data_IF_116482720050
#
_entry.id   IF_116482720050
#
_cell.length_a   1.000
_cell.length_b   1.000
_cell.length_c   1.000
_cell.angle_alpha   90.00
_cell.angle_beta   90.00
_cell.angle_gamma   90.00
#
_symmetry.space_group_name_H-M   'P 1'
#
loop_
_entity.id
_entity.type
_entity.pdbx_description
1 polymer ?
#
# COMPACT_ATOMS: atom_id res chain seq x y z
N UNK A 1 11.84 -8.27 23.90
CA UNK A 1 11.57 -6.94 24.27
C UNK A 1 12.02 -6.16 23.74
N UNK A 2 11.61 -5.28 22.34
CA UNK A 2 12.35 -3.97 22.01
C UNK A 2 12.21 -3.01 23.61
N UNK A 3 13.31 -2.37 23.94
CA UNK A 3 13.44 -1.69 24.88
C UNK A 3 12.52 -0.35 24.57
N UNK A 4 11.36 0.25 25.33
CA UNK A 4 11.03 1.44 25.36
C UNK A 4 12.12 2.33 25.32
N UNK A 5 13.36 2.74 25.69
CA UNK A 5 14.18 3.41 25.53
C UNK A 5 14.58 4.18 24.18
N UNK A 6 14.27 2.97 23.01
CA UNK A 6 14.57 3.39 21.81
C UNK A 6 13.89 3.93 21.07
N UNK A 7 12.38 4.61 21.87
CA UNK A 7 11.46 5.37 21.54
C UNK A 7 11.22 6.63 22.00
N UNK A 8 11.20 7.73 21.14
CA UNK A 8 11.21 9.07 21.35
C UNK A 8 9.63 9.80 21.27
N UNK A 9 9.17 10.25 22.49
CA UNK A 9 7.93 11.24 22.42
C UNK A 9 8.43 12.08 21.44
N UNK A 10 7.28 12.06 20.45
CA UNK A 10 7.84 13.54 19.40
C UNK A 10 6.49 14.16 19.58
N UNK A 11 5.78 13.69 20.40
CA UNK A 11 4.30 15.07 20.70
C UNK A 11 3.63 14.70 21.92
N UNK A 12 2.47 14.92 22.18
CA UNK A 12 1.25 14.51 22.52
C UNK A 12 0.84 13.10 22.64
N UNK A 13 1.35 11.73 23.15
CA UNK A 13 1.31 10.29 22.90
C UNK A 13 1.71 10.18 21.04
N UNK A 14 2.78 10.71 20.68
CA UNK A 14 3.55 9.90 19.32
C UNK A 14 4.86 9.46 19.70
N UNK A 15 4.76 8.17 19.59
CA UNK A 15 5.93 7.47 19.87
C UNK A 15 6.62 6.80 18.51
N UNK A 16 8.03 7.43 18.66
CA UNK A 16 8.57 7.52 16.90
C UNK A 16 10.04 6.76 17.65
N UNK A 17 10.44 5.45 16.66
CA UNK A 17 11.55 5.09 16.72
C UNK A 17 12.92 5.75 16.51
N UNK A 18 14.06 5.55 17.16
CA UNK A 18 15.02 7.02 17.43
C UNK A 18 15.76 6.55 15.43
N UNK A 19 15.79 5.14 15.60
CA UNK A 19 16.27 5.46 13.64
C UNK A 19 15.10 5.24 12.72
N UNK A 20 13.81 6.26 12.90
CA UNK A 20 13.60 6.63 11.54
C UNK A 20 14.14 8.08 11.15
N UNK A 21 13.39 8.06 10.26
CA UNK A 21 13.95 9.35 9.33
C UNK A 21 12.64 10.29 8.65
N UNK A 22 12.85 11.53 9.02
CA UNK A 22 11.06 12.39 8.72
C UNK A 22 11.50 13.46 7.52
N UNK A 23 10.97 13.34 6.67
CA UNK A 23 11.64 14.88 5.70
C UNK A 23 10.56 15.54 6.15
N UNK A 24 11.05 17.35 5.80
CA UNK A 24 10.08 18.47 6.04
C UNK A 24 8.83 18.27 5.32
N UNK A 25 7.82 18.82 6.54
CA UNK A 25 6.23 18.75 5.99
C UNK A 25 5.55 17.46 6.86
N UNK A 26 6.15 16.50 6.80
CA UNK A 26 5.46 15.26 7.50
C UNK A 26 5.12 15.80 8.83
N UNK A 27 3.43 15.36 8.73
CA UNK A 27 2.45 15.64 9.80
C UNK A 27 2.07 14.24 10.85
N UNK A 28 1.89 14.18 11.46
CA UNK A 28 1.29 13.28 12.72
C UNK A 28 0.52 13.84 13.35
N UNK A 29 -0.50 13.21 13.66
CA UNK A 29 -1.62 13.06 14.24
C UNK A 29 -1.56 12.52 15.75
N UNK A 30 -2.01 12.23 16.98
CA UNK A 30 -1.77 12.17 18.28
C UNK A 30 -2.02 10.50 18.16
N UNK A 31 -1.34 9.27 18.92
CA UNK A 31 -1.63 8.27 19.18
C UNK A 31 -0.62 7.60 17.90
N UNK A 32 -0.29 7.81 17.37
CA UNK A 32 0.92 7.46 16.32
C UNK A 32 2.52 6.70 16.57
N UNK A 33 2.66 5.67 16.49
CA UNK A 33 3.38 4.39 16.69
C UNK A 33 4.39 4.32 15.60
N UNK A 34 5.27 4.63 15.52
CA UNK A 34 6.53 4.36 14.06
C UNK A 34 7.65 3.65 14.89
N UNK A 35 7.85 2.49 14.22
CA UNK A 35 8.53 1.16 14.55
C UNK A 35 10.22 1.44 14.18
N UNK A 36 11.08 0.90 14.20
CA UNK A 36 11.96 1.09 13.49
C UNK A 36 12.37 0.89 12.09
N UNK A 37 13.17 1.90 11.49
CA UNK A 37 14.02 1.95 9.85
C UNK A 37 12.81 2.15 9.40
N UNK A 38 11.81 3.23 9.99
CA UNK A 38 10.60 3.55 8.71
C UNK A 38 11.25 5.01 8.27
N UNK A 39 11.06 5.03 7.17
CA UNK A 39 11.69 6.27 6.40
C UNK A 39 10.33 6.88 5.76
N UNK A 40 10.07 9.01 6.24
CA UNK A 40 8.65 8.98 5.66
C UNK A 40 8.93 9.91 4.80
N UNK A 41 9.05 10.19 3.60
CA UNK A 41 8.97 11.61 2.45
C UNK A 41 8.47 12.38 2.92
N UNK A 42 8.47 14.10 1.90
CA UNK A 42 8.03 15.00 2.09
C UNK A 42 6.64 15.22 2.28
N UNK A 43 6.09 15.60 3.18
CA UNK A 43 4.58 16.47 3.11
C UNK A 43 3.52 15.60 3.31
N UNK A 44 4.11 14.23 3.59
CA UNK A 44 3.09 13.03 3.78
C UNK A 44 2.43 13.14 5.30
N UNK A 45 1.07 13.01 5.37
CA UNK A 45 0.49 13.06 6.43
C UNK A 45 -0.06 11.48 7.33
N UNK A 46 0.16 11.51 8.21
CA UNK A 46 -0.02 10.71 9.00
C UNK A 46 -1.24 11.16 10.37
N UNK A 47 -2.55 10.22 9.76
CA UNK A 47 -3.69 10.59 11.03
C UNK A 47 -3.60 9.21 12.57
N UNK A 48 -4.24 9.74 12.91
CA UNK A 48 -4.46 9.51 14.58
C UNK A 48 -4.59 7.37 15.08
N UNK A 49 -3.93 7.31 15.38
CA UNK A 49 -3.64 5.58 15.59
C UNK A 49 -3.36 4.48 14.48
N UNK A 50 -2.01 5.46 13.66
CA UNK A 50 -1.67 4.46 12.48
C UNK A 50 -0.38 4.37 13.31
N UNK A 51 -0.25 2.99 13.44
CA UNK A 51 1.03 2.04 13.64
C UNK A 51 1.70 1.55 12.12
N UNK A 52 3.14 2.18 12.35
CA UNK A 52 4.05 1.85 11.35
C UNK A 52 5.26 1.36 11.48
N UNK A 53 5.75 -0.21 10.70
CA UNK A 53 7.16 -0.48 10.52
C UNK A 53 7.35 -1.86 12.21
N UNK A 54 6.25 -2.07 12.43
CA UNK A 54 5.55 -3.25 13.13
C UNK A 54 6.44 -4.33 11.97
N UNK A 55 6.98 -5.53 13.32
CA UNK A 55 7.30 -6.83 12.66
C UNK A 55 6.36 -7.01 11.35
N UNK A 56 7.37 -8.20 10.59
CA UNK A 56 6.50 -9.05 9.96
C UNK A 56 5.97 -10.29 10.71
N UNK A 57 4.49 -10.24 9.88
CA UNK A 57 3.50 -11.42 10.07
C UNK A 57 3.77 -12.44 10.03
N UNK A 58 5.25 -12.93 10.42
CA UNK A 58 5.47 -14.62 9.83
C UNK A 58 5.77 -15.36 11.29
N UNK A 59 4.97 -16.38 11.82
CA UNK A 59 5.14 -17.20 12.94
C UNK A 59 6.69 -17.61 12.89
N UNK A 60 7.22 -17.67 14.17
CA UNK A 60 8.55 -17.90 14.36
C UNK A 60 9.88 -17.16 13.89
N UNK A 61 9.29 -16.07 13.34
CA UNK A 61 10.75 -15.31 13.13
C UNK A 61 11.35 -14.03 13.79
N UNK A 62 11.45 -14.21 15.18
CA UNK A 62 12.17 -13.51 15.77
C UNK A 62 13.38 -12.82 15.58
N UNK A 63 14.43 -12.64 14.75
CA UNK A 63 15.60 -12.85 14.87
C UNK A 63 16.23 -12.54 13.27
N UNK A 64 15.69 -12.22 12.55
CA UNK A 64 15.87 -11.88 10.92
C UNK A 64 16.17 -10.17 10.40
N UNK A 65 16.89 -10.07 9.42
CA UNK A 65 17.30 -8.51 9.19
C UNK A 65 16.24 -7.86 9.22
N UNK A 66 16.05 -6.76 9.87
CA UNK A 66 15.37 -5.63 10.42
C UNK A 66 15.33 -4.58 8.71
N UNK A 67 14.47 -4.92 7.80
CA UNK A 67 13.86 -4.35 6.30
C UNK A 67 13.32 -3.09 7.03
N UNK A 68 13.55 -1.90 5.87
CA UNK A 68 12.75 -0.92 5.67
C UNK A 68 11.26 -0.70 5.55
N UNK A 69 10.83 0.20 6.02
CA UNK A 69 9.07 0.63 5.40
C UNK A 69 9.83 2.22 5.07
N UNK A 70 9.25 2.34 3.24
CA UNK A 70 9.55 3.34 3.06
C UNK A 70 8.39 3.83 1.94
N UNK A 71 7.81 5.28 2.45
CA UNK A 71 7.11 5.88 2.29
C UNK A 71 7.56 7.13 1.90
N UNK A 72 7.04 7.45 0.43
CA UNK A 72 7.17 8.58 -0.60
C UNK A 72 6.72 9.93 -0.42
N UNK A 73 6.86 10.54 -0.78
CA UNK A 73 6.00 12.05 -0.69
C UNK A 73 4.78 12.18 -1.08
N UNK A 74 4.00 13.17 -0.06
CA UNK A 74 3.07 13.43 -0.42
C UNK A 74 1.51 12.19 0.13
N UNK A 75 2.21 11.15 0.88
CA UNK A 75 1.47 10.09 1.52
C UNK A 75 0.82 10.51 2.16
N UNK A 76 -0.97 10.09 2.07
CA UNK A 76 -1.70 10.60 3.61
C UNK A 76 -1.82 9.22 3.87
N UNK A 77 -2.09 8.73 4.96
CA UNK A 77 -2.36 7.21 5.95
C UNK A 77 -3.69 7.91 6.54
N UNK A 78 -4.26 7.13 6.91
CA UNK A 78 -5.67 7.41 7.64
C UNK A 78 -5.29 6.52 8.85
N UNK A 79 -6.66 6.97 9.36
CA UNK A 79 -6.44 6.67 11.13
C UNK A 79 -6.75 4.96 10.87
N UNK A 80 -6.06 4.58 11.94
CA UNK A 80 -6.17 2.82 12.43
C UNK A 80 -5.53 2.41 11.02
N UNK A 81 -4.59 2.82 10.40
CA UNK A 81 -4.20 1.94 9.31
C UNK A 81 -2.44 1.30 9.96
N UNK A 82 -2.65 0.01 9.27
CA UNK A 82 -1.38 -1.01 9.80
C UNK A 82 -0.21 -1.23 9.20
N UNK A 83 0.83 -0.51 8.78
CA UNK A 83 2.16 -0.95 8.22
C UNK A 83 3.02 -1.91 8.42
N UNK A 84 3.05 -3.23 8.09
CA UNK A 84 4.27 -3.98 8.40
C UNK A 84 5.65 -3.87 8.05
N UNK A 85 6.54 -4.07 8.72
CA UNK A 85 8.27 -4.15 7.66
C UNK A 85 8.24 -4.96 6.88
N UNK A 86 9.16 -5.54 5.97
CA UNK A 86 9.38 -5.98 5.22
C UNK A 86 10.13 -7.58 6.24
N UNK A 87 10.04 -8.13 5.49
CA UNK A 87 10.59 -9.55 5.77
C UNK A 87 12.00 -9.91 5.22
N UNK A 88 11.60 -10.26 3.47
CA UNK A 88 12.45 -10.40 2.54
C UNK A 88 13.04 -9.31 1.92
N UNK A 89 12.28 -8.31 1.84
CA UNK A 89 12.65 -6.80 1.71
C UNK A 89 11.99 -5.86 1.70
N UNK A 90 12.07 -4.48 1.80
CA UNK A 90 12.08 -3.62 2.38
C UNK A 90 9.75 -3.40 1.95
N UNK A 91 9.10 -2.94 2.87
CA UNK A 91 7.88 -2.49 2.19
C UNK A 91 7.81 -1.10 1.59
N UNK A 92 7.32 -0.97 0.36
CA UNK A 92 7.31 -0.08 -0.04
C UNK A 92 6.18 0.60 -0.60
N UNK A 93 5.86 2.21 -0.24
CA UNK A 93 4.77 3.20 -0.88
C UNK A 93 5.16 4.21 -1.16
N UNK A 94 4.47 4.25 -2.39
CA UNK A 94 5.28 5.33 -3.58
C UNK A 94 4.42 6.73 -3.25
N UNK A 95 4.88 7.84 -3.51
CA UNK A 95 4.74 8.77 -4.30
C UNK A 95 2.72 8.93 -4.20
N UNK A 96 2.55 9.76 -3.42
CA UNK A 96 1.20 10.06 -3.46
C UNK A 96 0.03 9.03 -3.65
N UNK A 97 0.64 8.51 -2.71
CA UNK A 97 -0.59 7.15 -2.39
C UNK A 97 -1.82 7.48 -1.36
N UNK A 98 -2.82 7.04 -1.26
CA UNK A 98 -3.90 7.39 -0.36
C UNK A 98 -4.36 6.08 0.43
N UNK A 99 -3.91 6.06 1.89
CA UNK A 99 -4.47 4.34 2.19
C UNK A 99 -5.35 4.93 3.55
N UNK A 100 -6.66 4.82 2.71
CA UNK A 100 -8.27 5.11 3.90
C UNK A 100 -7.97 4.11 5.47
N UNK A 101 -8.77 4.40 6.15
CA UNK A 101 -8.70 4.29 7.52
C UNK A 101 -8.61 2.05 7.18
N UNK A 102 -8.59 1.68 8.39
CA UNK A 102 -8.53 0.53 8.90
C UNK A 102 -7.96 -0.29 7.93
N UNK A 103 -7.31 0.25 7.10
CA UNK A 103 -6.39 -1.00 5.78
C UNK A 103 -5.20 -1.67 6.51
N UNK A 104 -5.13 -2.88 6.33
CA UNK A 104 -3.70 -2.77 6.62
C UNK A 104 -2.76 -3.75 5.59
N UNK A 105 -1.93 -3.44 5.65
CA UNK A 105 -0.76 -3.55 4.43
C UNK A 105 0.81 -4.37 5.25
N UNK A 106 0.36 -5.75 4.92
CA UNK A 106 1.40 -6.62 5.44
C UNK A 106 3.07 -6.56 4.70
N UNK A 107 4.07 -7.68 4.82
CA UNK A 107 5.38 -7.34 4.56
C UNK A 107 5.49 -7.11 3.30
N UNK A 108 6.34 -6.81 2.93
CA UNK A 108 6.89 -7.43 1.64
C UNK A 108 6.40 -6.27 0.24
N UNK A 109 5.37 -5.80 0.75
CA UNK A 109 4.43 -4.66 0.23
C UNK A 109 4.75 -3.80 -1.07
N UNK A 110 4.60 -3.50 -1.94
CA UNK A 110 4.98 -2.59 -3.04
C UNK A 110 3.37 -1.90 -3.30
N UNK A 111 3.18 -0.54 -3.04
CA UNK A 111 2.11 0.14 -3.33
C UNK A 111 2.74 1.34 -4.50
N UNK A 112 1.97 1.41 -5.67
CA UNK A 112 3.05 2.19 -6.52
C UNK A 112 2.56 3.25 -6.53
N UNK A 113 2.89 4.53 -6.88
CA UNK A 113 2.57 5.89 -7.20
C UNK A 113 0.87 6.32 -7.67
N UNK A 114 0.17 7.04 -6.68
CA UNK A 114 -0.47 7.48 -6.91
C UNK A 114 -1.70 6.80 -6.87
N UNK A 115 -1.55 5.69 -6.14
CA UNK A 115 -2.59 4.49 -6.07
C UNK A 115 -3.85 4.93 -4.46
N UNK A 116 -4.92 3.81 -4.73
CA UNK A 116 -5.66 4.62 -3.45
C UNK A 116 -6.26 3.14 -3.01
N UNK A 117 -6.11 2.79 -1.79
CA UNK A 117 -5.90 1.74 -1.19
C UNK A 117 -7.44 2.53 0.22
N UNK A 118 -8.63 1.65 -0.48
CA UNK A 118 -9.74 2.16 0.18
C UNK A 118 -10.08 1.83 1.65
N UNK A 119 -11.38 1.91 2.33
CA UNK A 119 -11.15 1.79 3.68
C UNK A 119 -11.36 0.04 3.78
N UNK A 120 -10.45 -0.53 5.36
CA UNK A 120 -10.71 -1.91 5.83
C UNK A 120 -9.79 -2.87 4.39
N UNK A 121 -9.31 -2.28 3.66
CA UNK A 121 -8.53 -3.15 2.76
C UNK A 121 -7.69 -4.18 3.61
N UNK A 122 -7.33 -5.21 3.21
CA UNK A 122 -6.26 -5.76 3.33
C UNK A 122 -5.29 -6.56 2.42
N UNK A 123 -4.14 -6.19 2.51
CA UNK A 123 -3.03 -6.56 1.46
C UNK A 123 -2.07 -7.83 2.38
N UNK A 124 -2.18 -8.56 1.70
CA UNK A 124 -1.44 -9.97 2.36
C UNK A 124 0.10 -9.70 2.29
N UNK A 125 0.86 -10.41 2.53
CA UNK A 125 2.25 -10.07 2.56
C UNK A 125 2.67 -10.27 0.80
N UNK A 126 3.85 -9.54 0.79
CA UNK A 126 4.69 -9.83 -0.65
C UNK A 126 3.21 -9.09 -2.11
N UNK A 127 2.54 -8.64 -1.50
CA UNK A 127 1.55 -7.87 -2.69
C UNK A 127 2.15 -6.72 -3.36
N UNK A 128 1.95 -6.55 -4.72
CA UNK A 128 1.88 -5.57 -5.42
C UNK A 128 0.86 -4.92 -6.20
N UNK A 129 0.86 -3.60 -5.70
CA UNK A 129 -0.53 -2.74 -6.57
C UNK A 129 0.51 -1.77 -7.24
N UNK A 130 -0.54 -1.91 -8.38
CA UNK A 130 -0.06 -0.46 -10.18
C UNK A 130 -0.25 0.26 -9.33
N UNK A 131 0.51 1.05 -10.50
CA UNK A 131 0.36 2.69 -10.50
C UNK A 131 -1.01 3.65 -10.42
N UNK A 132 -1.75 4.53 -10.24
CA UNK A 132 -2.81 4.47 -10.04
C UNK A 132 -3.98 3.78 -10.22
N UNK A 133 -3.97 2.44 -8.87
CA UNK A 133 -5.03 1.25 -8.87
C UNK A 133 -5.96 2.33 -7.94
N UNK A 134 -7.38 1.55 -7.74
CA UNK A 134 -8.53 1.81 -6.93
C UNK A 134 -8.82 0.09 -6.34
N UNK A 135 -8.11 0.20 -5.08
CA UNK A 135 -8.90 -1.01 -4.55
C UNK A 135 -10.03 -0.84 -3.19
N UNK A 136 -11.04 -0.97 -3.45
CA UNK A 136 -12.08 -0.80 -3.14
C UNK A 136 -12.41 -1.37 -1.54
N UNK A 137 -13.15 -0.95 -1.22
CA UNK A 137 -13.70 -1.00 0.43
C UNK A 137 -13.58 -2.82 0.87
N UNK A 138 -12.96 -2.58 1.78
CA UNK A 138 -13.17 -4.22 2.40
C UNK A 138 -13.07 -5.12 1.56
N UNK A 139 -12.05 -4.73 0.04
CA UNK A 139 -11.50 -5.87 -0.37
C UNK A 139 -10.23 -6.63 0.25
N UNK A 140 -9.46 -7.89 -0.16
CA UNK A 140 -8.60 -8.42 0.48
C UNK A 140 -7.92 -8.67 -1.01
N UNK A 141 -6.43 -8.59 -0.85
CA UNK A 141 -5.53 -8.95 -1.46
C UNK A 141 -4.80 -10.11 -1.62
N UNK A 142 -5.00 -11.29 -1.75
CA UNK A 142 -3.86 -12.73 -1.59
C UNK A 142 -2.21 -12.18 -1.55
N UNK A 143 -1.60 -13.19 -0.75
CA UNK A 143 -0.25 -12.73 -0.66
C UNK A 143 0.41 -13.49 -1.81
N UNK A 144 1.21 -12.42 -2.05
CA UNK A 144 1.99 -12.49 -4.06
C UNK A 144 1.06 -12.21 -4.61
N UNK A 145 -0.12 -11.94 -4.25
CA UNK A 145 -0.71 -10.88 -5.88
C UNK A 145 -0.10 -9.81 -6.48
N UNK A 146 -0.31 -9.33 -7.69
CA UNK A 146 -0.26 -8.43 -8.44
C UNK A 146 -1.10 -8.00 -9.10
N UNK A 147 -1.67 -6.48 -9.10
CA UNK A 147 -2.76 -5.70 -9.28
C UNK A 147 -2.10 -4.69 -10.34
N UNK A 148 -2.02 -5.06 -11.65
CA UNK A 148 -2.14 -4.05 -12.87
C UNK A 148 -2.17 -2.74 -12.69
N UNK A 149 -1.78 -1.68 -13.17
CA UNK A 149 -1.78 -0.55 -13.38
C UNK A 149 -3.07 0.19 -13.70
N UNK A 150 -3.79 0.68 -13.67
CA UNK A 150 -5.00 1.63 -13.67
C UNK A 150 -6.38 0.79 -13.36
N UNK A 151 -5.41 -0.25 -12.82
CA UNK A 151 -6.74 -1.46 -12.43
C UNK A 151 -7.79 -1.09 -10.92
N UNK A 152 -9.19 -0.86 -11.23
CA UNK A 152 -10.04 -1.12 -10.34
C UNK A 152 -10.38 -2.79 -9.42
N UNK A 153 -9.61 -2.85 -8.16
CA UNK A 153 -10.70 -3.72 -7.76
C UNK A 153 -11.83 -3.30 -6.81
N UNK A 154 -13.46 -3.72 -7.11
CA UNK A 154 -14.77 -3.49 -6.59
C UNK A 154 -14.19 -4.01 -5.13
N UNK A 155 -15.55 -3.02 -4.63
CA UNK A 155 -15.72 -2.99 -3.13
C UNK A 155 -15.90 -4.66 -2.48
N UNK A 156 -15.62 -5.28 -1.33
CA UNK A 156 -15.53 -6.39 -1.21
C UNK A 156 -15.44 -7.34 -1.91
N UNK A 157 -14.27 -7.59 -2.66
CA UNK A 157 -13.68 -8.56 -3.97
C UNK A 157 -12.47 -8.85 -3.23
N UNK A 158 -12.10 -10.25 -3.33
CA UNK A 158 -10.82 -10.98 -2.94
C UNK A 158 -9.91 -11.61 -4.38
N UNK A 159 -8.76 -10.27 -4.27
CA UNK A 159 -8.09 -11.17 -5.67
C UNK A 159 -7.03 -11.99 -5.83
N UNK A 160 -6.63 -12.64 -5.58
CA UNK A 160 -5.42 -13.63 -6.18
C UNK A 160 -5.60 -14.17 -7.72
N UNK A 161 -3.55 -13.89 -7.38
CA UNK A 161 -2.72 -14.10 -8.54
C UNK A 161 -2.35 -12.80 -9.03
N UNK A 162 -2.23 -12.40 -10.58
CA UNK A 162 -2.05 -11.57 -11.34
C UNK A 162 -3.20 -10.85 -12.18
N UNK A 163 -3.86 -10.08 -11.23
CA UNK A 163 -4.90 -9.32 -12.27
C UNK A 163 -4.04 -8.09 -13.32
N UNK A 164 -4.97 -8.17 -14.34
CA UNK A 164 -3.97 -7.16 -15.61
C UNK A 164 -4.46 -6.25 -15.24
N UNK A 165 -3.65 -5.09 -16.52
CA UNK A 165 -3.77 -3.41 -16.17
C UNK A 165 -5.05 -2.98 -17.17
N UNK A 166 -5.52 -2.14 -16.69
CA UNK A 166 -6.54 -1.06 -17.16
C UNK A 166 -7.73 -1.55 -17.30
N UNK A 167 -7.99 -2.59 -16.02
CA UNK A 167 -9.10 -3.48 -16.28
C UNK A 167 -10.16 -2.94 -15.01
N UNK A 168 -11.22 -3.43 -14.84
CA UNK A 168 -12.17 -3.32 -13.39
C UNK A 168 -12.56 -4.96 -13.30
N UNK A 169 -12.03 -5.61 -12.02
CA UNK A 169 -12.06 -6.47 -11.19
C UNK A 169 -13.67 -6.55 -10.48
N UNK A 170 -14.21 -7.38 -10.10
CA UNK A 170 -14.90 -7.64 -8.90
C UNK A 170 -15.40 -9.24 -8.40
N UNK A 171 -15.81 -9.47 -7.59
CA UNK A 171 -16.19 -10.73 -6.62
C UNK A 171 -15.32 -11.43 -6.27
N UNK A 172 -15.15 -12.93 -6.12
CA UNK A 172 -14.65 -13.56 -4.79
C UNK A 172 -14.96 -14.70 -5.37
N UNK A 173 -14.03 -15.37 -6.12
CA UNK A 173 -12.47 -14.81 -6.35
C UNK A 173 -12.63 -13.50 -7.50
N UNK A 174 -11.84 -12.59 -7.44
CA UNK A 174 -12.16 -11.28 -8.58
C UNK A 174 -11.95 -11.79 -9.98
N UNK A 175 -12.87 -11.67 -11.01
CA UNK A 175 -12.71 -11.92 -12.23
C UNK A 175 -12.82 -10.37 -13.09
N UNK A 176 -12.14 -10.50 -14.22
CA UNK A 176 -12.52 -8.69 -14.98
C UNK A 176 -13.86 -9.00 -15.37
N UNK A 177 -14.33 -7.81 -15.45
CA UNK A 177 -15.88 -7.02 -15.65
C UNK A 177 -15.76 -6.77 -17.01
N UNK A 178 -15.01 -5.53 -16.98
CA UNK A 178 -14.82 -4.27 -18.38
C UNK A 178 -13.30 -3.84 -18.19
N UNK A 179 -13.19 -2.96 -19.34
CA UNK A 179 -11.93 -2.05 -19.34
C UNK A 179 -12.09 -0.56 -18.50
N UNK A 180 -11.31 -0.22 -17.97
CA UNK A 180 -11.14 0.90 -17.13
C UNK A 180 -10.93 2.31 -18.03
N UNK A 181 -12.55 2.54 -18.63
CA UNK A 181 -12.12 3.18 -20.05
C UNK A 181 -12.01 4.99 -18.53
N UNK A 182 -12.40 5.03 -17.55
CA UNK A 182 -12.12 6.24 -16.94
C UNK A 182 -10.77 6.67 -16.55
N UNK A 183 -9.83 5.56 -15.63
CA UNK A 183 -8.48 5.72 -15.89
C UNK A 183 -7.72 5.95 -16.66
N UNK A 184 -8.14 5.40 -17.79
CA UNK A 184 -7.23 5.37 -19.12
C UNK A 184 -7.13 6.93 -19.82
N UNK A 185 -8.40 7.30 -19.73
CA UNK A 185 -8.75 9.34 -20.10
C UNK A 185 -8.07 10.02 -19.60
N UNK A 186 -7.71 9.48 -17.68
CA UNK A 186 -7.43 10.41 -16.73
C UNK A 186 -6.12 10.34 -16.52
N UNK A 187 -5.19 9.22 -17.02
CA UNK A 187 -3.82 8.64 -16.45
C UNK A 187 -3.03 9.93 -17.50
N UNK A 188 -1.71 9.88 -16.12
CA UNK A 188 -0.74 11.10 -16.62
C UNK A 188 0.46 10.31 -17.22
N UNK A 189 0.27 8.66 -17.48
CA UNK A 189 0.97 7.84 -18.35
C UNK A 189 1.45 8.02 -19.30
N UNK A 190 2.61 8.08 -19.88
CA UNK A 190 3.08 8.52 -21.23
C UNK A 190 2.14 7.54 -22.43
N UNK A 191 1.77 8.06 -23.52
CA UNK A 191 1.30 7.12 -24.58
C UNK A 191 1.57 5.98 -24.98
N UNK A 192 2.85 5.74 -25.35
CA UNK A 192 3.42 4.25 -25.47
C UNK A 192 3.25 3.73 -24.65
N UNK A 193 3.98 3.95 -23.42
CA UNK A 193 3.38 3.22 -21.86
C UNK A 193 1.49 2.38 -21.76
N UNK A 194 0.71 3.47 -22.21
CA UNK A 194 -0.49 3.15 -21.95
C UNK A 194 -1.26 2.53 -22.85
N UNK A 195 -0.70 2.46 -23.95
CA UNK A 195 -0.87 1.79 -25.10
C UNK A 195 -0.93 0.39 -25.20
N UNK A 196 0.23 0.25 -24.67
CA UNK A 196 0.98 -1.18 -24.21
C UNK A 196 -0.20 -2.04 -23.00
N UNK A 197 -0.32 -0.95 -22.33
CA UNK A 197 -1.42 -1.40 -21.04
C UNK A 197 -2.54 -1.86 -21.87
N UNK A 198 -3.08 -0.86 -22.73
CA UNK A 198 -4.40 -0.96 -23.23
C UNK A 198 -4.87 -2.42 -24.26
N UNK A 199 -3.64 -2.81 -24.87
CA UNK A 199 -3.49 -4.16 -25.48
C UNK A 199 -4.07 -5.18 -24.70
N UNK A 200 -2.64 -5.05 -23.63
CA UNK A 200 -2.86 -6.58 -22.66
C UNK A 200 -4.19 -6.02 -22.17
N UNK A 201 -4.95 -5.64 -21.93
CA UNK A 201 -6.34 -5.18 -21.03
C UNK A 201 -7.29 -5.79 -22.15
N UNK A 202 -7.26 -5.41 -23.39
CA UNK A 202 -8.27 -6.62 -24.26
C UNK A 202 -8.10 -7.79 -24.60
N UNK A 203 -6.74 -8.06 -24.52
CA UNK A 203 -6.41 -9.60 -25.07
C UNK A 203 -7.12 -10.46 -24.16
N UNK A 204 -6.94 -9.96 -22.31
CA UNK A 204 -7.82 -10.65 -21.42
C UNK A 204 -9.30 -10.38 -21.81
N UNK A 205 -10.19 -9.65 -21.61
CA UNK A 205 -11.14 -9.16 -21.91
C UNK A 205 -12.22 -10.14 -22.95
N UNK A 206 -11.09 -10.12 -23.98
CA UNK A 206 -11.11 -10.70 -25.27
C UNK A 206 -11.02 -11.99 -25.39
N UNK A 207 -10.53 -12.72 -24.31
CA UNK A 207 -9.96 -14.12 -24.26
C UNK A 207 -11.13 -14.96 -23.09
N UNK A 208 -11.72 -14.49 -22.74
CA UNK A 208 -12.43 -14.66 -21.94
C UNK A 208 -14.18 -16.01 -22.15
#
# INVERSE_FOLDING_TARGET
MKNLNDFIEYGQNIFIHKSCQLDSGVSIDPFVTIGPNVVIGKGSKISSHVVIGSKAEMPGEDEKKDFTVLIGQNVVIREFVTIHSGYARDTIIEDSVYIMNHSHIAHDCWIKKNATIAASVTLAGTVKIGEECFIGIESSVHQGSTIGDLTILGANSFAKGNLGPCLKYGGNPATPLSINEFAIQKSQMNKVDLDVLIENAKKIIDGK
#
